data_IF_378752356514
#
_entry.id   IF_378752356514
#
_cell.length_a   1.000
_cell.length_b   1.000
_cell.length_c   1.000
_cell.angle_alpha   90.00
_cell.angle_beta   90.00
_cell.angle_gamma   90.00
#
_symmetry.space_group_name_H-M   'P 1'
#
loop_
_entity.id
_entity.type
_entity.pdbx_description
1 polymer ?
#
# COMPACT_ATOMS: atom_id res chain seq x y z
N UNK A 1 -9.77 -4.96 -19.10
CA UNK A 1 -9.70 -4.77 -17.90
C UNK A 1 -7.93 -5.14 -18.15
N UNK A 2 -7.03 -4.60 -17.98
CA UNK A 2 -5.15 -4.67 -17.92
C UNK A 2 -5.41 -5.31 -16.97
N UNK A 3 -5.19 -7.13 -16.60
CA UNK A 3 -4.99 -8.24 -15.85
C UNK A 3 -3.73 -7.69 -14.75
N UNK A 4 -3.81 -6.91 -13.46
CA UNK A 4 -2.60 -6.93 -12.70
C UNK A 4 -1.55 -7.67 -12.56
N UNK A 5 -0.56 -8.23 -12.53
CA UNK A 5 0.36 -9.11 -13.14
C UNK A 5 1.30 -8.87 -11.79
N UNK A 6 1.67 -9.92 -11.13
CA UNK A 6 2.23 -9.94 -9.97
C UNK A 6 4.37 -9.71 -10.45
N UNK A 7 4.56 -8.56 -10.57
CA UNK A 7 5.99 -8.44 -10.66
C UNK A 7 6.48 -8.19 -9.45
N UNK A 8 8.01 -8.69 -10.70
CA UNK A 8 9.37 -8.80 -8.88
C UNK A 8 10.46 -7.88 -8.87
N UNK A 9 9.83 -7.43 -8.38
CA UNK A 9 10.51 -5.80 -8.24
C UNK A 9 11.67 -5.46 -6.78
N UNK A 10 12.78 -5.33 -7.50
CA UNK A 10 13.73 -5.07 -6.66
C UNK A 10 14.54 -3.31 -6.13
N UNK A 11 13.91 -3.23 -4.72
CA UNK A 11 14.19 -1.75 -4.31
C UNK A 11 15.47 -1.70 -3.81
N UNK A 12 16.36 -2.62 -4.05
CA UNK A 12 17.71 -2.58 -3.46
C UNK A 12 18.86 -2.67 -4.26
N UNK A 13 20.08 -1.92 -4.90
CA UNK A 13 20.27 -1.74 -6.15
C UNK A 13 21.25 -2.58 -5.97
N UNK A 14 21.71 -3.29 -4.63
CA UNK A 14 22.52 -4.57 -4.29
C UNK A 14 21.90 -6.10 -4.97
N UNK A 15 20.50 -6.31 -4.83
CA UNK A 15 19.51 -6.85 -5.62
C UNK A 15 19.37 -8.26 -4.25
N UNK A 16 19.48 -7.49 -3.13
CA UNK A 16 19.14 -8.27 -1.98
C UNK A 16 17.90 -8.39 -1.49
N UNK A 17 16.78 -7.47 -1.45
CA UNK A 17 15.47 -7.54 -1.54
C UNK A 17 14.63 -7.33 -2.57
N UNK A 18 13.60 -7.93 -3.17
CA UNK A 18 12.83 -8.31 -4.10
C UNK A 18 11.29 -8.74 -3.81
N UNK A 19 10.51 -7.79 -4.34
CA UNK A 19 9.33 -8.05 -3.44
C UNK A 19 8.37 -8.61 -4.83
N UNK A 20 7.50 -9.36 -4.91
CA UNK A 20 6.47 -9.72 -5.68
C UNK A 20 5.39 -8.48 -5.70
N UNK A 21 5.09 -7.82 -6.45
CA UNK A 21 3.75 -6.40 -6.70
C UNK A 21 3.20 -6.34 -7.83
N UNK A 22 1.50 -6.56 -7.06
CA UNK A 22 0.54 -6.01 -7.87
C UNK A 22 0.81 -4.85 -8.72
N UNK A 23 1.03 -4.48 -10.04
CA UNK A 23 0.94 -3.49 -10.70
C UNK A 23 0.16 -3.74 -11.94
N UNK A 24 -0.32 -2.58 -12.57
CA UNK A 24 -0.81 -2.29 -13.82
C UNK A 24 0.42 -1.77 -14.66
N UNK A 25 0.74 -2.24 -15.75
CA UNK A 25 1.84 -1.34 -16.82
C UNK A 25 0.70 -0.34 -17.31
N UNK A 26 1.86 0.80 -17.15
CA UNK A 26 1.27 2.35 -17.56
C UNK A 26 1.85 3.21 -18.70
N UNK A 27 3.27 2.11 -19.04
CA UNK A 27 3.92 2.92 -20.24
C UNK A 27 5.28 1.74 -20.24
N UNK A 28 6.31 1.96 -21.13
CA UNK A 28 7.41 1.21 -21.16
C UNK A 28 7.82 1.67 -19.88
N UNK A 29 8.57 0.62 -19.33
CA UNK A 29 9.37 0.52 -17.86
C UNK A 29 8.88 0.79 -16.88
N UNK A 30 7.51 1.52 -17.12
CA UNK A 30 6.00 2.08 -16.29
C UNK A 30 5.14 1.41 -15.72
N UNK A 31 5.10 1.84 -14.27
CA UNK A 31 4.35 0.51 -13.76
C UNK A 31 3.26 1.56 -12.29
N UNK A 32 2.18 1.54 -12.32
CA UNK A 32 0.98 1.79 -10.83
C UNK A 32 1.32 0.61 -10.11
N UNK A 33 1.92 0.87 -9.02
CA UNK A 33 1.55 0.17 -8.27
C UNK A 33 0.30 -0.02 -7.39
N UNK A 34 -0.09 -0.96 -7.58
CA UNK A 34 -1.50 -1.71 -6.65
C UNK A 34 -1.86 -2.26 -5.50
N UNK A 35 -0.80 -2.43 -4.61
CA UNK A 35 -0.28 -3.33 -3.57
C UNK A 35 0.16 -1.93 -2.46
N UNK A 36 0.35 -2.33 -1.07
CA UNK A 36 1.64 -2.04 -0.28
C UNK A 36 2.65 -2.32 -0.28
N UNK A 37 3.77 -1.51 -0.70
CA UNK A 37 5.36 -2.50 -0.44
C UNK A 37 5.80 -2.34 0.51
N UNK A 38 6.05 -3.64 0.94
CA UNK A 38 6.71 -3.86 2.31
C UNK A 38 7.82 -3.23 2.58
N UNK A 39 9.31 -3.30 1.79
CA UNK A 39 10.28 -3.42 1.80
C UNK A 39 10.79 -1.83 1.77
N UNK A 40 10.18 -0.62 0.47
CA UNK A 40 10.33 0.40 0.72
C UNK A 40 9.27 1.30 0.76
N UNK A 41 9.60 1.75 1.86
CA UNK A 41 8.66 3.22 2.70
C UNK A 41 8.35 4.31 1.98
N UNK A 42 9.64 4.06 1.16
CA UNK A 42 9.05 5.46 0.04
C UNK A 42 8.38 5.45 -1.19
N UNK A 43 7.94 4.01 -1.41
CA UNK A 43 7.09 3.59 -2.84
C UNK A 43 5.22 3.17 -1.76
N UNK A 44 4.93 3.84 -2.23
CA UNK A 44 2.92 3.33 -2.04
C UNK A 44 2.21 3.04 -2.95
N UNK A 45 1.18 2.84 -2.87
CA UNK A 45 0.16 1.95 -3.84
C UNK A 45 -0.47 3.57 -4.39
N UNK A 46 -0.31 3.56 -5.75
CA UNK A 46 -0.80 4.37 -6.93
C UNK A 46 0.05 4.82 -7.02
N UNK A 47 1.41 4.91 -6.74
CA UNK A 47 2.85 5.29 -7.15
C UNK A 47 2.66 4.92 -8.81
N UNK A 48 3.05 5.86 -9.31
CA UNK A 48 3.96 5.49 -11.01
C UNK A 48 5.02 5.45 -10.80
N UNK A 49 5.73 4.29 -10.81
CA UNK A 49 7.60 3.93 -10.95
C UNK A 49 7.81 4.10 -12.49
N UNK A 50 9.17 4.10 -12.47
CA UNK A 50 9.99 3.65 -13.95
C UNK A 50 10.88 2.21 -12.82
N UNK A 51 11.10 1.78 -13.67
CA UNK A 51 12.05 0.17 -13.32
C UNK A 51 12.63 -0.08 -14.12
N UNK A 52 14.26 -0.86 -14.54
CA UNK A 52 14.72 -1.23 -15.26
C UNK A 52 14.56 -2.84 -14.99
N UNK A 53 14.65 -3.61 -16.37
CA UNK A 53 14.62 -5.19 -16.37
C UNK A 53 16.00 -6.08 -16.30
N UNK A 54 16.21 -6.67 -15.56
CA UNK A 54 17.82 -7.40 -15.72
C UNK A 54 17.21 -9.10 -15.06
N UNK A 55 17.34 -10.04 -16.26
CA UNK A 55 17.15 -11.19 -16.49
C UNK A 55 15.80 -11.69 -15.54
N UNK A 56 14.75 -10.69 -15.81
CA UNK A 56 13.55 -10.74 -15.47
C UNK A 56 12.73 -10.34 -13.82
N UNK A 57 14.17 -9.97 -13.42
CA UNK A 57 13.95 -8.84 -12.37
C UNK A 57 14.12 -7.57 -12.76
N UNK A 58 12.78 -6.70 -12.02
CA UNK A 58 12.36 -5.10 -11.97
C UNK A 58 13.17 -4.51 -11.09
N UNK A 59 14.19 -4.09 -11.35
CA UNK A 59 15.22 -2.52 -10.27
C UNK A 59 14.18 -1.52 -10.28
N UNK A 60 13.84 -1.10 -9.56
CA UNK A 60 13.10 0.32 -8.92
C UNK A 60 14.30 1.44 -9.61
N UNK A 61 13.94 2.34 -10.29
CA UNK A 61 14.80 3.58 -10.75
C UNK A 61 14.52 5.01 -9.90
N UNK A 62 13.18 5.11 -10.02
CA UNK A 62 12.30 6.50 -9.96
C UNK A 62 10.87 6.14 -9.35
N UNK A 63 10.37 6.94 -8.57
CA UNK A 63 9.18 7.48 -8.37
C UNK A 63 9.20 8.72 -9.11
N UNK A 64 8.05 8.05 -10.56
CA UNK A 64 7.89 9.41 -11.51
C UNK A 64 6.46 9.94 -11.10
N UNK A 65 5.54 9.93 -10.20
CA UNK A 65 4.39 10.14 -9.62
C UNK A 65 3.60 9.74 -9.00
N UNK A 66 3.96 10.70 -7.39
CA UNK A 66 3.13 10.31 -6.87
C UNK A 66 1.70 10.07 -6.46
N UNK A 67 1.13 9.15 -5.42
CA UNK A 67 -0.12 8.71 -5.38
C UNK A 67 -0.90 9.75 -5.15
N UNK A 68 -2.36 9.80 -5.32
CA UNK A 68 -2.88 10.53 -3.96
C UNK A 68 -3.16 10.33 -2.92
N UNK A 69 -3.26 9.20 -2.50
CA UNK A 69 -3.26 8.73 -0.89
C UNK A 69 -2.42 8.70 -0.09
N UNK A 70 -2.75 9.07 1.12
CA UNK A 70 -2.48 9.25 2.12
C UNK A 70 -2.28 8.08 2.81
N UNK A 71 -0.89 7.79 3.57
CA UNK A 71 -0.42 5.76 3.80
C UNK A 71 -0.34 6.22 5.41
N UNK A 72 -1.53 5.27 6.04
CA UNK A 72 -1.74 5.09 7.80
C UNK A 72 -0.91 3.41 7.58
N UNK A 73 -0.40 3.15 8.53
CA UNK A 73 0.32 1.93 9.37
C UNK A 73 0.17 1.60 10.33
N UNK A 74 -0.28 0.58 11.20
CA UNK A 74 -0.76 0.62 12.51
C UNK A 74 -0.52 -1.13 12.43
N UNK A 75 0.42 -1.65 14.03
CA UNK A 75 0.50 -3.11 13.76
C UNK A 75 -0.86 -2.97 15.62
N UNK A 76 -1.58 -4.39 15.08
CA UNK A 76 -2.34 -4.41 15.56
C UNK A 76 -2.57 -5.30 16.20
N UNK A 77 -2.44 -5.77 17.70
CA UNK A 77 -3.30 -6.70 18.28
C UNK A 77 -4.43 -8.01 17.38
N UNK A 78 -4.38 -9.18 17.33
CA UNK A 78 -5.61 -9.72 16.75
C UNK A 78 -6.61 -9.62 17.13
N UNK A 79 -6.95 -9.48 18.64
CA UNK A 79 -8.39 -8.93 19.15
C UNK A 79 -8.57 -7.68 18.30
N UNK A 80 -7.71 -6.83 18.21
CA UNK A 80 -7.95 -5.37 17.90
C UNK A 80 -8.50 -5.59 16.42
N UNK A 81 -7.65 -5.97 15.73
CA UNK A 81 -8.19 -6.26 14.14
C UNK A 81 -9.25 -7.37 13.71
N UNK A 82 -9.50 -7.89 14.33
CA UNK A 82 -11.01 -9.32 14.09
C UNK A 82 -11.87 -8.11 15.05
N UNK A 83 -11.85 -7.19 15.57
CA UNK A 83 -12.67 -6.04 16.00
C UNK A 83 -13.94 -5.90 15.20
N UNK A 84 -15.26 -5.81 15.54
CA UNK A 84 -16.52 -5.12 14.69
C UNK A 84 -16.25 -3.55 14.60
N UNK A 85 -15.07 -2.43 15.69
CA UNK A 85 -14.83 -1.11 15.64
C UNK A 85 -13.76 -1.26 14.19
N UNK A 86 -12.78 -2.12 13.85
CA UNK A 86 -11.82 -1.96 12.87
C UNK A 86 -12.34 -2.55 11.85
N UNK A 87 -13.35 -2.94 11.80
CA UNK A 87 -14.39 -3.80 10.41
C UNK A 87 -15.10 -2.22 9.85
N UNK A 88 -15.90 -1.81 10.64
CA UNK A 88 -16.78 -0.75 10.69
C UNK A 88 -16.08 0.22 10.07
N UNK A 89 -14.65 0.63 10.37
CA UNK A 89 -13.64 1.43 10.43
C UNK A 89 -13.39 1.49 9.15
N UNK A 90 -12.96 0.12 8.32
CA UNK A 90 -12.64 -0.24 7.31
C UNK A 90 -13.33 0.28 5.94
N UNK A 91 -14.83 0.01 6.95
CA UNK A 91 -15.98 0.07 5.77
C UNK A 91 -15.78 1.78 5.23
N UNK A 92 -16.04 2.03 6.47
CA UNK A 92 -15.96 4.11 6.21
C UNK A 92 -14.56 4.27 5.55
N UNK A 93 -13.45 3.56 5.49
CA UNK A 93 -12.31 4.20 4.37
C UNK A 93 -12.72 3.77 3.22
N UNK A 94 -13.49 2.60 2.86
CA UNK A 94 -14.24 2.48 1.58
C UNK A 94 -14.71 3.23 0.83
N UNK A 95 -15.67 3.66 1.41
CA UNK A 95 -17.27 4.19 1.36
C UNK A 95 -16.56 5.83 1.02
N UNK A 96 -15.48 6.15 1.15
CA UNK A 96 -14.46 7.60 0.77
C UNK A 96 -13.53 7.33 0.09
N UNK A 97 -13.41 6.19 -0.75
CA UNK A 97 -12.49 5.95 -2.19
C UNK A 97 -11.35 5.66 -1.54
N UNK A 98 -11.08 5.22 -0.31
CA UNK A 98 -9.45 4.55 0.35
C UNK A 98 -9.45 2.54 0.06
N UNK A 99 -8.39 2.30 0.70
CA UNK A 99 -8.15 1.15 0.41
C UNK A 99 -7.73 0.85 2.14
N UNK A 100 -8.25 -0.79 2.53
CA UNK A 100 -7.74 -0.94 3.73
C UNK A 100 -6.61 -2.33 3.28
N UNK A 101 -5.45 -2.63 3.29
CA UNK A 101 -5.14 -3.75 3.64
C UNK A 101 -4.65 -4.25 4.63
N UNK A 102 -4.33 -5.52 4.84
CA UNK A 102 -3.93 -7.07 5.94
C UNK A 102 -2.44 -7.34 6.02
N UNK A 103 -1.42 -6.88 6.06
CA UNK A 103 -0.03 -8.04 6.30
C UNK A 103 -0.11 -8.40 7.48
N UNK A 104 0.73 -9.82 7.36
CA UNK A 104 0.93 -10.82 8.34
C UNK A 104 0.00 -10.90 9.13
N UNK A 105 -1.43 -10.71 9.07
CA UNK A 105 -2.45 -10.79 10.12
C UNK A 105 -2.45 -9.55 11.40
N UNK A 106 -1.54 -8.90 10.94
CA UNK A 106 -1.40 -7.78 12.28
C UNK A 106 -1.39 -6.28 11.98
N UNK A 107 -0.65 -6.27 10.53
CA UNK A 107 -0.58 -4.83 10.30
C UNK A 107 -1.42 -4.44 9.11
N UNK A 108 -2.08 -3.24 9.67
CA UNK A 108 -3.00 -2.64 8.99
C UNK A 108 -2.92 -1.58 8.17
N UNK A 109 -2.69 -1.29 6.73
CA UNK A 109 -2.52 -0.03 6.09
C UNK A 109 -3.65 0.24 6.20
N UNK A 110 -3.56 1.85 5.46
CA UNK A 110 -4.87 2.54 5.38
C UNK A 110 -3.98 3.61 4.20
N UNK A 111 -4.94 3.41 2.88
CA UNK A 111 -4.31 4.39 1.78
C UNK A 111 -5.98 5.01 1.57
N UNK A 112 -6.42 6.31 2.10
CA UNK A 112 -6.64 7.12 1.88
C UNK A 112 -6.58 8.25 0.88
N UNK A 113 -7.19 9.04 0.12
CA UNK A 113 -7.33 10.61 -0.71
C UNK A 113 -6.98 11.66 -0.09
N UNK A 114 -5.57 12.26 -0.46
CA UNK A 114 -5.49 13.66 0.60
C UNK A 114 -6.55 14.62 0.98
N UNK A 115 -7.77 14.64 0.08
CA UNK A 115 -8.75 15.36 -0.09
C UNK A 115 -9.96 15.08 0.98
N UNK A 116 -9.82 13.81 1.69
CA UNK A 116 -10.96 13.52 2.86
C UNK A 116 -11.31 14.62 3.61
N UNK A 117 -12.04 14.01 4.24
CA UNK A 117 -12.78 14.63 5.48
C UNK A 117 -12.27 13.53 7.07
N UNK A 118 -12.18 12.32 6.68
CA UNK A 118 -11.38 11.73 7.47
C UNK A 118 -10.54 11.64 8.22
N UNK A 119 -10.55 12.37 9.95
CA UNK A 119 -9.41 12.28 10.72
C UNK A 119 -9.13 10.60 11.08
N UNK A 120 -8.28 10.10 10.06
CA UNK A 120 -7.84 8.81 10.15
C UNK A 120 -7.05 8.50 11.48
N UNK A 121 -5.89 9.66 12.01
CA UNK A 121 -5.31 9.09 12.80
C UNK A 121 -6.53 9.25 14.41
N UNK A 122 -7.07 10.17 14.77
CA UNK A 122 -8.02 10.36 15.71
C UNK A 122 -9.27 9.34 15.57
N UNK A 123 -9.72 8.50 14.85
CA UNK A 123 -10.92 7.30 14.55
C UNK A 123 -9.47 6.60 15.19
N UNK A 124 -8.61 5.90 14.62
CA UNK A 124 -7.65 5.21 15.09
C UNK A 124 -7.26 4.57 16.74
N UNK A 125 -6.86 5.71 16.99
CA UNK A 125 -6.81 6.05 18.58
C UNK A 125 -7.79 6.10 19.37
N UNK A 126 -9.30 6.12 19.04
CA UNK A 126 -10.49 5.86 20.10
C UNK A 126 -10.87 4.54 19.59
N UNK A 127 -10.34 4.33 18.38
CA UNK A 127 -10.35 2.44 18.78
C UNK A 127 -9.73 1.74 19.89
N UNK A 128 -8.14 2.08 19.75
CA UNK A 128 -7.19 1.47 19.80
C UNK A 128 -7.60 1.62 21.35
N UNK A 129 -7.32 2.29 21.92
CA UNK A 129 -7.58 3.02 23.58
C UNK A 129 -8.84 1.68 23.83
N UNK A 130 -9.75 1.36 23.29
CA UNK A 130 -10.31 0.06 23.77
C UNK A 130 -10.07 -1.45 24.35
N UNK A 131 -8.94 -1.87 23.70
CA UNK A 131 -8.08 -2.73 23.70
C UNK A 131 -6.59 -2.62 24.74
#
# INVERSE_FOLDING_TARGET
>A
MLDSSGLHICFDPAGREIEILDVTPVGKDKYRIEETPIFNPSVTMGDIIRVKEELGIYYYQETLQKSHFKRYAWLLSKEAVDSTAISAFKQRITENDGKCEQIFGGLLVIHIPKNTLIDVDGEMNRIIERF
#
